data_IF_215282141265
#
_entry.id   IF_215282141265
#
_cell.length_a   1.000
_cell.length_b   1.000
_cell.length_c   1.000
_cell.angle_alpha   90.00
_cell.angle_beta   90.00
_cell.angle_gamma   90.00
#
_symmetry.space_group_name_H-M   'P 1'
#
loop_
_entity.id
_entity.type
_entity.pdbx_description
1 polymer ?
#
# COMPACT_ATOMS: atom_id res chain seq x y z
N UNK A 1 43.28 14.37 3.10
CA UNK A 1 41.95 15.08 2.68
C UNK A 1 40.66 14.33 3.75
N UNK A 2 40.34 14.74 4.87
CA UNK A 2 39.70 14.03 5.27
C UNK A 2 37.87 14.55 4.34
N UNK A 3 37.63 13.42 4.31
CA UNK A 3 36.04 13.20 3.35
C UNK A 3 34.87 14.07 4.25
N UNK A 4 34.79 14.84 3.72
CA UNK A 4 33.15 16.03 4.18
C UNK A 4 32.41 15.11 4.10
N UNK A 5 31.84 14.68 5.17
CA UNK A 5 30.16 14.08 5.56
C UNK A 5 29.41 15.19 4.69
N UNK A 6 28.39 14.38 4.10
CA UNK A 6 27.63 15.32 3.22
C UNK A 6 26.21 15.42 4.63
N UNK A 7 25.96 16.18 5.16
CA UNK A 7 25.12 16.65 6.22
C UNK A 7 23.99 16.71 5.03
N UNK A 8 23.17 15.59 5.23
CA UNK A 8 22.28 15.19 5.16
C UNK A 8 21.06 15.43 5.99
N UNK A 9 19.50 16.21 5.30
CA UNK A 9 18.39 16.43 6.30
C UNK A 9 18.00 16.04 7.10
N UNK A 10 17.89 15.79 7.95
CA UNK A 10 17.11 14.81 8.93
C UNK A 10 15.94 14.37 8.31
N UNK A 11 15.29 14.56 7.50
CA UNK A 11 14.35 14.08 6.72
C UNK A 11 14.67 13.14 5.75
N UNK A 12 15.62 13.54 4.97
CA UNK A 12 16.34 12.31 3.93
C UNK A 12 16.70 11.41 4.73
N UNK A 13 17.45 11.35 5.80
CA UNK A 13 17.64 10.55 6.93
C UNK A 13 16.86 9.67 7.49
N UNK A 14 15.60 9.98 7.81
CA UNK A 14 14.08 9.37 8.50
C UNK A 14 13.57 8.54 7.41
N UNK A 15 13.40 9.18 6.02
CA UNK A 15 12.93 8.67 5.27
C UNK A 15 13.87 7.61 4.46
N UNK A 16 15.21 7.56 4.92
CA UNK A 16 15.87 6.13 4.40
C UNK A 16 15.86 5.40 5.36
N UNK A 17 15.78 5.86 6.60
CA UNK A 17 15.65 4.56 7.48
C UNK A 17 14.31 3.71 7.63
N UNK A 18 12.90 4.10 7.08
CA UNK A 18 11.71 3.68 7.04
C UNK A 18 12.06 2.44 5.82
N UNK A 19 12.53 3.00 4.48
CA UNK A 19 12.65 2.14 3.81
C UNK A 19 13.51 1.10 3.52
N UNK A 20 14.64 1.84 4.20
CA UNK A 20 16.05 0.68 4.61
C UNK A 20 15.22 -0.37 5.22
N UNK A 21 15.17 -0.17 6.38
CA UNK A 21 13.89 -1.18 7.16
C UNK A 21 13.24 -2.12 6.48
N UNK A 22 12.19 -1.81 5.51
CA UNK A 22 10.77 -2.27 5.27
C UNK A 22 11.47 -3.26 4.43
N UNK A 23 12.22 -2.97 3.42
CA UNK A 23 13.10 -3.83 2.41
C UNK A 23 14.08 -5.05 3.24
N UNK A 24 14.60 -4.41 3.73
CA UNK A 24 15.53 -5.36 5.17
C UNK A 24 14.58 -5.97 5.49
N UNK A 25 13.43 -5.46 5.98
CA UNK A 25 13.01 -7.13 6.67
C UNK A 25 11.67 -7.92 5.38
N UNK A 26 12.11 -7.79 4.36
CA UNK A 26 11.13 -8.63 3.48
C UNK A 26 11.84 -9.04 2.34
N UNK A 27 13.54 -8.66 2.20
CA UNK A 27 14.69 -9.10 1.49
C UNK A 27 14.79 -9.94 2.18
N UNK A 28 15.50 -11.49 1.81
CA UNK A 28 16.55 -12.04 2.54
C UNK A 28 18.23 -12.03 1.86
N UNK A 29 18.16 -12.37 0.55
CA UNK A 29 19.59 -12.15 0.01
C UNK A 29 19.72 -10.40 -1.07
N UNK A 30 21.44 -10.30 -0.82
CA UNK A 30 21.49 -9.04 -0.89
C UNK A 30 21.58 -8.78 -2.11
N UNK A 31 21.70 -9.55 -3.21
CA UNK A 31 21.41 -9.40 -4.67
C UNK A 31 20.23 -9.73 -5.04
N UNK A 32 19.36 -9.33 -4.70
CA UNK A 32 17.93 -9.64 -5.19
C UNK A 32 16.92 -8.34 -6.07
N UNK A 33 16.80 -8.77 -7.28
CA UNK A 33 16.15 -7.63 -7.95
C UNK A 33 14.65 -7.31 -7.55
N UNK A 34 14.54 -5.76 -7.40
CA UNK A 34 13.20 -5.25 -6.99
C UNK A 34 12.50 -4.79 -7.51
N UNK A 35 11.17 -4.83 -8.01
CA UNK A 35 10.16 -3.93 -9.11
C UNK A 35 10.21 -2.85 -8.19
N UNK A 36 9.97 -2.00 -8.53
CA UNK A 36 9.18 -0.37 -8.19
C UNK A 36 8.34 0.35 -9.47
N UNK A 37 7.56 0.55 -8.55
CA UNK A 37 6.50 1.21 -10.05
C UNK A 37 6.17 3.09 -9.51
N UNK A 38 6.89 4.20 -9.62
CA UNK A 38 6.43 5.21 -9.60
C UNK A 38 4.72 5.52 -10.57
N UNK A 39 3.68 6.55 -9.32
CA UNK A 39 2.86 6.63 -10.15
C UNK A 39 2.53 8.01 -9.33
N UNK A 40 2.27 8.85 -10.61
CA UNK A 40 1.66 10.42 -10.00
C UNK A 40 0.12 10.74 -8.99
N UNK A 41 0.20 10.89 -8.49
CA UNK A 41 -1.27 10.34 -7.20
C UNK A 41 -2.00 11.17 -7.76
N UNK A 42 -1.38 12.65 -8.29
CA UNK A 42 -2.66 14.09 -8.63
C UNK A 42 -2.88 13.31 -9.51
N UNK A 43 -2.79 13.16 -10.53
CA UNK A 43 -2.80 12.73 -12.03
C UNK A 43 -3.67 11.77 -12.07
N UNK A 44 -3.45 10.83 -11.30
CA UNK A 44 -4.11 9.21 -11.32
C UNK A 44 -5.94 9.67 -10.31
N UNK A 45 -5.83 10.87 -9.32
CA UNK A 45 -6.78 11.43 -8.27
C UNK A 45 -8.20 12.07 -9.81
N UNK A 46 -7.48 13.07 -10.47
CA UNK A 46 -8.21 13.75 -11.71
C UNK A 46 -8.83 12.97 -12.46
N UNK A 47 -7.66 11.78 -13.45
CA UNK A 47 -8.55 10.94 -14.18
C UNK A 47 -9.30 10.04 -13.35
N UNK A 48 -9.47 9.41 -12.12
CA UNK A 48 -10.70 9.02 -11.32
C UNK A 48 -11.75 9.48 -11.26
N UNK A 49 -11.87 10.83 -11.26
CA UNK A 49 -13.02 11.57 -11.19
C UNK A 49 -13.41 11.62 -12.40
N UNK A 50 -12.90 11.68 -13.25
CA UNK A 50 -13.60 12.64 -14.84
C UNK A 50 -13.83 10.87 -15.32
N UNK A 51 -13.63 9.73 -14.77
CA UNK A 51 -14.22 8.41 -15.45
C UNK A 51 -15.46 8.22 -14.33
N UNK A 52 -15.55 9.00 -13.25
CA UNK A 52 -16.73 8.59 -12.46
C UNK A 52 -17.95 9.72 -12.87
N UNK A 53 -18.14 10.73 -13.83
CA UNK A 53 -18.69 11.40 -14.57
C UNK A 53 -19.16 11.32 -15.71
N UNK A 54 -18.60 10.09 -16.51
CA UNK A 54 -18.70 9.66 -17.77
C UNK A 54 -18.37 7.77 -18.43
N UNK A 55 -19.83 6.98 -18.46
CA UNK A 55 -19.68 6.32 -18.92
C UNK A 55 -19.41 6.10 -20.43
N UNK A 56 -18.21 5.63 -20.86
CA UNK A 56 -18.34 5.01 -22.07
C UNK A 56 -17.98 6.38 -23.57
N UNK A 57 -16.72 6.90 -23.72
CA UNK A 57 -15.96 6.49 -25.32
C UNK A 57 -14.96 6.51 -25.00
N UNK A 58 -13.72 5.78 -25.54
CA UNK A 58 -12.59 5.64 -26.31
C UNK A 58 -11.55 7.56 -26.39
N UNK A 59 -10.83 7.50 -25.51
CA UNK A 59 -10.04 8.31 -26.56
C UNK A 59 -8.30 7.98 -26.37
N UNK A 60 -7.55 8.17 -27.02
CA UNK A 60 -6.03 7.48 -26.83
C UNK A 60 -5.12 9.01 -26.94
N UNK A 61 -4.21 9.12 -26.43
CA UNK A 61 -2.98 10.33 -26.67
C UNK A 61 -3.42 11.52 -25.67
N UNK A 62 -2.86 11.89 -24.65
CA UNK A 62 -1.57 12.54 -24.57
C UNK A 62 -0.51 11.99 -23.86
N UNK A 63 0.49 12.22 -23.77
CA UNK A 63 1.70 12.23 -23.20
C UNK A 63 1.91 11.12 -22.47
N UNK A 64 2.23 9.99 -22.55
CA UNK A 64 1.88 8.99 -20.92
C UNK A 64 3.56 9.41 -20.13
N UNK A 65 3.10 10.21 -18.72
CA UNK A 65 3.11 10.06 -17.58
C UNK A 65 2.75 8.77 -16.45
N UNK A 66 2.68 7.58 -16.73
CA UNK A 66 1.93 6.51 -16.58
C UNK A 66 2.89 5.61 -16.28
N UNK A 67 3.19 5.25 -14.49
CA UNK A 67 4.07 4.60 -14.20
C UNK A 67 5.47 4.09 -14.83
N UNK A 68 6.48 4.59 -14.36
CA UNK A 68 7.58 3.69 -14.99
C UNK A 68 8.58 3.05 -14.28
N UNK A 69 8.69 1.89 -14.83
CA UNK A 69 8.90 0.48 -14.17
C UNK A 69 10.66 0.63 -13.82
N UNK A 70 11.32 -0.23 -12.95
CA UNK A 70 12.49 0.20 -12.31
C UNK A 70 13.07 -0.98 -12.30
N UNK A 71 14.86 -0.84 -12.90
CA UNK A 71 15.84 -2.67 -12.64
C UNK A 71 16.87 -2.07 -12.30
N UNK A 72 17.90 -3.96 -11.89
CA UNK A 72 18.60 -4.20 -11.16
C UNK A 72 19.74 -3.13 -10.94
N UNK A 73 21.01 -3.64 -10.08
CA UNK A 73 21.03 -4.15 -9.08
C UNK A 73 20.76 -3.22 -7.32
N UNK A 74 20.59 -4.42 -6.50
CA UNK A 74 20.70 -3.77 -5.28
C UNK A 74 22.19 -4.80 -4.66
N UNK A 75 23.29 -4.51 -4.09
CA UNK A 75 24.25 -4.85 -3.52
C UNK A 75 24.42 -4.16 -1.78
N UNK A 76 23.42 -3.23 -1.73
CA UNK A 76 23.23 -2.90 -0.34
C UNK A 76 21.84 -1.89 -0.22
N UNK A 77 21.26 -1.43 0.44
CA UNK A 77 20.43 -0.17 0.10
C UNK A 77 21.71 1.05 0.15
N UNK A 78 22.95 1.28 -0.33
CA UNK A 78 23.85 1.48 -0.45
C UNK A 78 24.54 2.06 0.27
N UNK A 79 24.73 1.66 1.91
CA UNK A 79 25.22 2.67 3.05
C UNK A 79 24.51 3.70 3.59
N UNK A 80 22.50 3.68 3.29
CA UNK A 80 21.54 4.68 3.68
C UNK A 80 21.30 5.79 2.62
N UNK A 81 20.52 5.51 2.06
CA UNK A 81 19.60 6.44 0.89
C UNK A 81 19.71 7.15 -0.08
N UNK A 82 20.64 8.31 0.07
CA UNK A 82 21.14 9.62 -0.93
C UNK A 82 21.69 8.94 -2.21
N UNK A 83 21.49 7.48 -2.77
CA UNK A 83 22.33 6.35 -3.13
C UNK A 83 21.82 5.56 -3.85
N UNK A 84 20.15 4.88 -3.71
CA UNK A 84 20.05 4.39 -4.71
C UNK A 84 19.56 4.49 -5.85
N UNK A 85 20.21 4.14 -6.82
CA UNK A 85 20.15 4.24 -8.45
C UNK A 85 18.65 2.98 -9.16
N UNK A 86 18.06 4.25 -9.26
CA UNK A 86 17.03 3.14 -9.65
C UNK A 86 17.10 3.47 -11.18
N UNK A 87 16.75 2.35 -12.32
CA UNK A 87 17.46 2.46 -13.65
C UNK A 87 15.44 2.73 -14.11
N UNK A 88 15.51 3.50 -15.22
CA UNK A 88 14.28 3.46 -16.13
C UNK A 88 14.59 1.68 -16.97
N UNK A 89 13.36 1.59 -17.89
CA UNK A 89 13.49 1.06 -18.97
C UNK A 89 14.71 1.11 -19.91
N UNK A 90 14.46 2.53 -20.43
CA UNK A 90 15.72 3.18 -20.97
C UNK A 90 17.22 3.08 -20.31
N UNK A 91 17.87 2.74 -19.38
CA UNK A 91 18.58 2.84 -18.47
C UNK A 91 18.93 4.06 -17.93
N UNK A 92 18.33 5.19 -17.89
CA UNK A 92 18.53 6.53 -17.51
C UNK A 92 18.23 6.44 -15.74
N UNK A 93 18.99 6.72 -15.05
CA UNK A 93 18.93 6.36 -13.15
C UNK A 93 17.59 7.79 -12.78
N UNK A 94 16.77 7.31 -12.27
CA UNK A 94 15.90 8.04 -11.73
C UNK A 94 15.73 7.55 -9.90
N UNK A 95 15.48 8.85 -9.55
CA UNK A 95 16.27 9.59 -7.86
C UNK A 95 14.71 9.32 -7.43
N UNK A 96 14.51 8.34 -6.45
CA UNK A 96 13.03 7.92 -5.84
C UNK A 96 12.56 9.50 -5.06
N UNK A 97 13.30 9.90 -4.31
CA UNK A 97 12.64 11.03 -3.39
C UNK A 97 12.57 12.25 -4.56
N UNK A 98 13.44 12.83 -5.42
CA UNK A 98 13.65 13.55 -6.26
C UNK A 98 11.64 13.40 -7.20
N UNK A 99 11.97 11.93 -7.67
CA UNK A 99 10.20 11.75 -7.78
C UNK A 99 9.19 12.20 -6.78
N UNK A 100 9.68 11.67 -5.82
CA UNK A 100 8.55 11.85 -4.55
C UNK A 100 8.15 13.70 -4.35
N UNK A 101 9.23 14.18 -4.49
CA UNK A 101 8.71 15.63 -4.28
C UNK A 101 7.98 16.16 -5.79
N UNK A 102 8.28 15.29 -6.78
CA UNK A 102 7.28 15.90 -8.08
C UNK A 102 5.83 15.52 -7.94
N UNK A 103 5.63 14.86 -6.76
CA UNK A 103 3.69 14.28 -6.55
C UNK A 103 3.96 12.82 -6.78
N UNK A 104 5.19 11.94 -7.57
CA UNK A 104 5.23 10.26 -7.70
C UNK A 104 4.96 9.86 -6.35
N UNK A 105 3.48 8.84 -6.29
CA UNK A 105 4.11 7.64 -5.05
C UNK A 105 5.07 6.79 -5.71
N UNK A 106 5.63 5.92 -4.78
CA UNK A 106 6.52 4.92 -4.76
C UNK A 106 5.81 3.82 -4.58
N UNK A 107 5.96 2.49 -5.29
CA UNK A 107 5.13 1.51 -4.95
C UNK A 107 6.69 0.26 -5.33
N UNK A 108 6.52 -0.66 -4.49
CA UNK A 108 7.00 -1.95 -4.68
C UNK A 108 6.22 -3.55 -5.07
N UNK A 109 6.65 -3.86 -6.07
CA UNK A 109 6.00 -5.40 -5.98
C UNK A 109 6.57 -6.34 -4.68
N UNK A 110 5.58 -7.69 -3.77
CA UNK A 110 5.85 -7.45 -2.43
C UNK A 110 6.90 -9.35 -3.31
N UNK A 111 5.91 -10.02 -4.02
CA UNK A 111 6.38 -11.28 -4.23
C UNK A 111 7.63 -11.46 -4.69
N UNK A 112 8.52 -12.06 -5.34
CA UNK A 112 9.72 -12.23 -5.62
C UNK A 112 9.23 -12.88 -7.18
N UNK A 113 9.61 -12.37 -8.28
CA UNK A 113 9.60 -13.20 -9.63
C UNK A 113 11.04 -13.82 -9.89
N UNK A 114 10.86 -14.67 -10.39
CA UNK A 114 11.85 -15.40 -11.60
C UNK A 114 12.34 -14.43 -12.49
N UNK A 115 14.05 -14.50 -12.99
CA UNK A 115 14.17 -13.56 -13.92
C UNK A 115 14.16 -13.82 -15.25
N UNK A 116 13.88 -14.85 -15.66
CA UNK A 116 13.94 -15.55 -16.98
C UNK A 116 12.81 -15.59 -16.95
N UNK A 117 11.56 -16.50 -15.93
CA UNK A 117 9.57 -16.56 -16.55
C UNK A 117 9.70 -15.61 -16.21
N UNK A 118 9.55 -14.77 -15.50
CA UNK A 118 8.88 -13.47 -14.59
C UNK A 118 7.59 -14.23 -14.15
N UNK A 119 7.57 -14.61 -13.41
CA UNK A 119 6.61 -15.76 -13.01
C UNK A 119 7.09 -16.07 -11.48
N UNK A 120 5.84 -15.53 -10.10
CA UNK A 120 5.98 -15.21 -9.19
C UNK A 120 6.73 -16.60 -8.53
N UNK A 121 7.96 -16.91 -8.78
CA UNK A 121 8.47 -18.54 -7.84
C UNK A 121 8.00 -18.54 -6.11
N UNK A 122 8.68 -16.81 -5.28
CA UNK A 122 8.50 -17.39 -3.96
C UNK A 122 8.05 -16.21 -3.32
N UNK A 123 7.43 -16.12 -2.15
CA UNK A 123 6.22 -15.64 -1.59
C UNK A 123 7.23 -14.84 -0.40
N UNK A 124 7.76 -13.37 -0.37
CA UNK A 124 8.22 -12.62 0.45
C UNK A 124 7.43 -12.36 2.11
N UNK A 125 5.60 -12.27 2.02
CA UNK A 125 4.91 -12.06 2.71
C UNK A 125 3.79 -12.45 2.12
N UNK A 126 3.17 -12.66 3.61
CA UNK A 126 1.30 -12.50 3.21
C UNK A 126 1.42 -10.70 3.58
N UNK A 127 0.20 -10.40 3.40
CA UNK A 127 -0.14 -8.99 3.68
C UNK A 127 -1.34 -8.38 3.59
N UNK A 128 -2.04 -7.56 4.50
CA UNK A 128 -3.24 -6.79 4.43
C UNK A 128 -3.00 -5.15 3.88
N UNK A 129 -4.17 -4.54 3.68
CA UNK A 129 -4.04 -3.36 3.55
C UNK A 129 -5.65 -2.93 4.10
N UNK A 130 -5.46 -1.98 5.05
CA UNK A 130 -6.57 -2.02 6.19
C UNK A 130 -6.79 -0.39 5.54
N UNK A 131 -8.02 -0.19 4.75
CA UNK A 131 -8.08 1.61 4.68
C UNK A 131 -9.76 1.78 5.51
N UNK A 132 -8.91 2.37 6.83
CA UNK A 132 -9.99 2.75 7.96
C UNK A 132 -10.94 3.96 7.53
N UNK A 133 -10.66 4.59 6.89
CA UNK A 133 -11.26 5.95 6.21
C UNK A 133 -12.74 5.59 5.28
N UNK A 134 -12.75 5.00 4.25
CA UNK A 134 -13.60 4.21 3.65
C UNK A 134 -14.66 3.02 4.07
N UNK A 135 -15.80 3.62 4.42
CA UNK A 135 -17.05 2.89 3.81
C UNK A 135 -17.62 2.88 2.27
N UNK A 136 -17.60 1.27 2.09
CA UNK A 136 -18.37 0.58 0.64
C UNK A 136 -18.93 -0.26 1.21
N UNK A 137 -20.56 0.38 0.61
CA UNK A 137 -21.93 -0.65 1.08
C UNK A 137 -22.24 -0.61 -0.56
N UNK A 138 -23.35 -1.66 -0.55
CA UNK A 138 -24.24 -2.23 -1.83
C UNK A 138 -25.57 -2.26 -1.24
N UNK A 139 -26.39 -1.35 -2.09
CA UNK A 139 -27.72 -1.29 -1.73
C UNK A 139 -28.51 -1.51 -3.03
N UNK A 140 -29.94 -2.37 -3.09
CA UNK A 140 -30.90 -2.59 -3.87
C UNK A 140 -31.80 -1.13 -4.62
N UNK A 141 -32.11 -0.94 -3.62
CA UNK A 141 -33.21 -0.14 -3.71
C UNK A 141 -32.20 1.77 -3.20
N UNK A 142 -32.96 2.29 -4.08
CA UNK A 142 -33.03 4.06 -3.23
C UNK A 142 -33.06 4.32 -2.05
N UNK A 143 -34.16 3.97 -1.74
CA UNK A 143 -35.15 4.01 -0.15
C UNK A 143 -34.16 3.83 0.78
N UNK A 144 -33.54 1.89 0.60
CA UNK A 144 -32.32 1.90 1.50
C UNK A 144 -31.02 2.41 1.89
N UNK A 145 -30.81 2.89 0.59
CA UNK A 145 -29.18 3.76 0.32
C UNK A 145 -29.73 5.00 0.89
N UNK A 146 -30.56 5.73 1.20
CA UNK A 146 -31.23 6.92 1.80
C UNK A 146 -31.44 6.78 3.09
N UNK A 147 -32.10 6.03 3.15
CA UNK A 147 -31.89 5.53 4.77
C UNK A 147 -30.60 5.86 5.72
N UNK A 148 -29.47 4.85 4.33
CA UNK A 148 -27.94 4.18 5.23
C UNK A 148 -27.24 5.83 5.46
N UNK A 149 -27.47 6.65 4.31
CA UNK A 149 -27.20 8.18 3.92
C UNK A 149 -27.61 9.01 5.12
N UNK A 150 -28.71 8.98 5.86
CA UNK A 150 -29.10 9.55 6.98
C UNK A 150 -28.57 9.04 7.85
N UNK A 151 -28.28 8.18 8.28
CA UNK A 151 -27.91 7.09 9.61
C UNK A 151 -26.03 7.74 9.47
N UNK A 152 -25.67 7.84 8.38
CA UNK A 152 -24.34 7.91 8.38
C UNK A 152 -24.25 9.41 9.09
N UNK A 153 -25.34 10.51 8.72
CA UNK A 153 -24.67 11.87 8.75
C UNK A 153 -25.14 12.47 9.85
N UNK A 154 -25.98 11.40 10.67
CA UNK A 154 -26.78 11.77 11.70
C UNK A 154 -25.79 11.49 13.02
N UNK A 155 -25.32 10.41 12.56
CA UNK A 155 -23.96 9.48 13.33
C UNK A 155 -22.93 10.71 14.13
N UNK A 156 -23.02 11.03 15.30
CA UNK A 156 -21.32 12.02 15.66
C UNK A 156 -20.54 10.96 15.62
N UNK A 157 -20.43 9.89 16.11
CA UNK A 157 -19.11 9.07 15.80
C UNK A 157 -18.85 8.19 14.70
N UNK A 158 -19.03 8.68 13.74
CA UNK A 158 -18.50 8.37 12.13
C UNK A 158 -17.81 9.49 11.76
N UNK A 159 -18.52 10.41 12.27
CA UNK A 159 -17.39 12.26 11.26
C UNK A 159 -17.31 12.05 9.63
N UNK A 160 -18.60 11.90 9.15
CA UNK A 160 -18.16 11.55 7.27
C UNK A 160 -18.07 13.15 7.20
N UNK A 161 -17.21 13.07 6.32
CA UNK A 161 -16.42 14.02 5.42
C UNK A 161 -17.18 14.34 3.90
N UNK A 162 -17.56 12.85 3.11
CA UNK A 162 -18.03 13.08 1.86
C UNK A 162 -18.47 12.15 1.40
N UNK A 163 -19.95 11.72 0.60
CA UNK A 163 -20.44 11.03 0.40
C UNK A 163 -20.47 10.71 -1.10
N UNK A 164 -19.95 9.77 -1.78
CA UNK A 164 -20.15 9.75 -3.44
C UNK A 164 -20.94 8.22 -3.79
N UNK A 165 -22.00 8.30 -4.37
CA UNK A 165 -22.77 7.74 -4.86
C UNK A 165 -22.89 6.86 -6.16
N UNK A 166 -22.27 5.74 -6.36
CA UNK A 166 -22.85 5.35 -7.77
C UNK A 166 -23.08 3.81 -8.10
N UNK A 167 -24.66 3.91 -9.48
CA UNK A 167 -25.01 3.26 -9.80
C UNK A 167 -24.25 2.10 -10.64
N UNK A 168 -24.88 0.96 -10.34
CA UNK A 168 -24.25 -0.13 -10.52
C UNK A 168 -25.20 -1.07 -11.64
N UNK A 169 -24.79 -1.88 -12.39
CA UNK A 169 -25.08 -2.64 -13.76
C UNK A 169 -26.75 -3.01 -13.37
N UNK A 170 -26.75 -3.47 -12.55
CA UNK A 170 -27.62 -4.09 -12.28
C UNK A 170 -29.21 -3.21 -11.37
N UNK A 171 -28.80 -2.19 -11.43
CA UNK A 171 -30.08 -1.03 -10.55
C UNK A 171 -29.05 -0.98 -9.40
N UNK A 172 -28.64 -1.74 -8.81
CA UNK A 172 -28.12 -1.37 -7.50
C UNK A 172 -27.01 0.20 -7.42
N UNK A 173 -27.09 0.28 -6.24
CA UNK A 173 -26.30 1.33 -5.66
C UNK A 173 -25.03 1.09 -5.05
N UNK A 174 -24.14 1.74 -5.17
CA UNK A 174 -22.77 1.64 -4.39
C UNK A 174 -22.33 3.37 -3.44
N UNK A 175 -23.03 2.77 -2.24
CA UNK A 175 -22.73 4.15 -1.64
C UNK A 175 -20.69 4.14 -0.79
N UNK A 176 -19.92 5.02 -1.28
CA UNK A 176 -18.41 5.53 -0.87
C UNK A 176 -18.67 6.68 0.05
N UNK A 177 -18.70 6.28 1.43
CA UNK A 177 -18.59 7.67 2.36
C UNK A 177 -17.17 7.39 2.80
N UNK A 178 -16.55 8.62 3.07
CA UNK A 178 -15.28 9.34 3.67
C UNK A 178 -15.12 10.15 4.77
N UNK A 179 -14.46 9.14 6.20
CA UNK A 179 -14.68 9.84 7.47
C UNK A 179 -13.80 10.59 7.27
N UNK A 180 -13.61 11.75 7.99
CA UNK A 180 -12.58 13.20 8.64
C UNK A 180 -11.98 12.48 9.18
N UNK A 181 -10.44 12.82 8.98
CA UNK A 181 -8.90 12.63 9.31
C UNK A 181 -8.99 12.38 10.84
N UNK A 182 -9.52 13.41 11.69
CA UNK A 182 -9.49 12.97 13.15
C UNK A 182 -10.21 11.43 13.19
N UNK A 183 -11.27 11.13 12.69
CA UNK A 183 -11.83 10.25 13.10
C UNK A 183 -11.11 8.91 12.30
N UNK A 184 -10.23 8.79 11.56
CA UNK A 184 -9.20 7.69 11.32
C UNK A 184 -8.94 8.12 12.15
N UNK A 185 -7.90 8.67 12.69
CA UNK A 185 -6.86 8.58 13.76
C UNK A 185 -7.13 7.77 14.89
N UNK A 186 -8.73 8.15 15.45
CA UNK A 186 -8.81 7.66 16.81
C UNK A 186 -9.22 6.15 15.89
N UNK A 187 -9.69 5.96 14.52
CA UNK A 187 -9.82 4.74 14.56
C UNK A 187 -8.54 3.48 14.17
N UNK A 188 -7.81 4.46 13.77
CA UNK A 188 -5.93 4.27 13.83
C UNK A 188 -5.83 3.16 14.89
N UNK A 189 -6.08 3.90 16.05
CA UNK A 189 -5.32 4.05 17.60
C UNK A 189 -6.57 2.71 17.86
N UNK A 190 -7.69 2.49 17.59
CA UNK A 190 -8.49 1.32 18.00
C UNK A 190 -8.25 0.14 17.77
N UNK A 191 -8.06 0.42 15.79
CA UNK A 191 -7.62 -0.90 15.59
C UNK A 191 -6.02 -1.97 16.18
N UNK A 192 -5.10 -0.76 16.54
CA UNK A 192 -3.81 -1.26 17.11
C UNK A 192 -4.12 -1.73 18.43
N UNK A 193 -5.21 -1.22 19.06
CA UNK A 193 -5.28 -2.02 20.23
C UNK A 193 -6.15 -2.96 20.51
N UNK A 194 -7.19 -2.83 19.40
CA UNK A 194 -7.86 -4.61 19.50
C UNK A 194 -7.31 -5.44 18.84
N UNK A 195 -6.21 -5.15 17.58
CA UNK A 195 -5.59 -6.39 16.87
C UNK A 195 -4.11 -6.99 17.66
N UNK A 196 -3.69 -5.67 18.28
CA UNK A 196 -2.15 -6.14 18.76
C UNK A 196 -1.77 -7.18 19.14
N UNK A 197 -1.95 -8.52 19.77
CA UNK A 197 -1.83 -9.56 20.18
C UNK A 197 -1.87 -10.37 18.91
N UNK A 198 -2.60 -9.99 18.07
CA UNK A 198 -2.69 -10.80 16.56
C UNK A 198 -1.31 -10.01 15.30
N UNK A 199 -1.14 -9.15 15.65
CA UNK A 199 0.08 -8.37 14.73
C UNK A 199 1.05 -7.66 15.00
N UNK A 200 1.13 -7.60 16.53
CA UNK A 200 2.84 -7.54 16.98
C UNK A 200 3.68 -8.66 16.94
N UNK A 201 3.32 -9.36 16.16
CA UNK A 201 4.84 -10.21 15.14
C UNK A 201 4.95 -9.93 14.05
N UNK A 202 4.11 -8.82 13.10
CA UNK A 202 3.97 -8.38 11.74
C UNK A 202 4.77 -6.95 12.08
N UNK A 203 5.42 -7.16 10.51
CA UNK A 203 5.79 -5.50 10.45
C UNK A 203 4.52 -4.59 9.75
N UNK A 204 4.36 -3.60 10.56
CA UNK A 204 3.37 -2.25 10.26
C UNK A 204 3.91 -1.36 9.91
N UNK A 205 3.20 -1.22 8.43
CA UNK A 205 3.46 0.01 7.48
C UNK A 205 2.06 0.79 7.96
N UNK A 206 2.37 2.04 8.53
CA UNK A 206 1.11 3.48 8.82
C UNK A 206 1.11 3.96 7.19
N UNK A 207 0.20 3.80 6.76
CA UNK A 207 -0.75 4.63 5.59
C UNK A 207 -1.30 5.96 5.94
N UNK A 208 -1.48 6.88 4.54
CA UNK A 208 -2.43 7.95 5.16
C UNK A 208 -3.75 7.61 6.19
N UNK A 209 -4.88 6.07 5.59
CA UNK A 209 -5.94 6.23 5.76
C UNK A 209 -6.06 4.80 6.83
N UNK A 210 -4.99 4.11 6.78
CA UNK A 210 -5.10 3.06 7.81
C UNK A 210 -3.48 2.62 8.09
N UNK A 211 -3.62 1.27 7.53
CA UNK A 211 -2.16 0.45 7.82
C UNK A 211 -1.85 -0.80 6.57
N UNK A 212 -0.77 -0.92 6.09
CA UNK A 212 -0.28 -1.87 5.54
C UNK A 212 0.55 -2.87 6.59
N UNK A 213 0.30 -4.67 6.45
CA UNK A 213 0.49 -5.27 7.89
C UNK A 213 0.92 -6.74 6.79
N UNK A 214 2.54 -6.81 7.28
CA UNK A 214 2.84 -7.93 6.59
C UNK A 214 3.61 -8.97 7.42
N UNK A 215 3.53 -10.19 7.08
CA UNK A 215 4.04 -10.98 7.56
C UNK A 215 4.46 -12.00 6.62
N UNK A 216 6.25 -11.64 7.19
CA UNK A 216 7.21 -12.10 6.08
C UNK A 216 7.36 -13.47 6.28
N UNK A 217 7.31 -13.89 5.21
CA UNK A 217 7.27 -15.82 5.02
C UNK A 217 8.61 -16.40 4.05
N UNK A 218 8.70 -17.38 4.92
CA UNK A 218 10.05 -18.28 4.51
C UNK A 218 9.38 -19.59 3.82
N UNK A 219 10.12 -20.09 2.65
CA UNK A 219 9.65 -21.00 1.76
C UNK A 219 8.27 -20.95 1.99
N UNK A 220 7.55 -20.29 1.00
CA UNK A 220 6.25 -20.08 0.59
C UNK A 220 5.72 -20.53 -0.05
N UNK A 221 4.46 -21.29 -0.27
CA UNK A 221 4.21 -21.84 -1.16
C UNK A 221 3.24 -20.75 -1.74
N UNK A 222 3.02 -20.39 -3.56
CA UNK A 222 2.60 -19.84 -4.19
C UNK A 222 1.20 -20.00 -4.10
N UNK A 223 1.00 -21.36 -4.16
CA UNK A 223 -0.64 -22.25 -4.37
C UNK A 223 -1.38 -21.62 -2.86
N UNK A 224 -0.60 -21.63 -1.60
CA UNK A 224 -1.17 -20.83 -0.61
C UNK A 224 -1.56 -19.64 -0.02
N UNK A 225 -0.35 -18.80 -1.06
CA UNK A 225 -0.62 -17.61 -1.42
C UNK A 225 -2.60 -16.74 -1.46
N UNK A 226 -2.92 -17.61 -2.21
CA UNK A 226 -4.52 -16.47 -2.18
C UNK A 226 -5.56 -17.26 -0.93
N UNK A 227 -5.38 -18.58 -0.33
CA UNK A 227 -6.44 -18.78 0.44
C UNK A 227 -5.83 -18.07 1.60
N UNK A 228 -4.81 -18.25 2.26
CA UNK A 228 -4.34 -17.16 3.16
C UNK A 228 -4.49 -15.80 2.99
N UNK A 229 -4.44 -15.59 2.12
CA UNK A 229 -4.47 -13.67 1.43
C UNK A 229 -6.00 -13.26 1.97
N UNK A 230 -6.66 -14.49 1.66
CA UNK A 230 -8.22 -14.62 1.75
C UNK A 230 -8.40 -14.43 2.99
N UNK A 231 -7.99 -15.51 3.75
CA UNK A 231 -8.55 -15.41 5.15
C UNK A 231 -8.25 -14.36 6.21
N UNK A 232 -7.16 -13.94 5.77
CA UNK A 232 -6.64 -12.13 6.60
C UNK A 232 -7.23 -11.62 6.44
N UNK A 233 -7.72 -11.44 4.75
CA UNK A 233 -8.81 -9.90 4.71
C UNK A 233 -9.66 -10.16 5.61
N UNK A 234 -10.37 -11.05 5.59
CA UNK A 234 -11.72 -11.62 6.15
C UNK A 234 -11.30 -11.04 7.79
N UNK A 235 -10.31 -11.89 8.09
CA UNK A 235 -10.13 -11.54 9.43
C UNK A 235 -9.78 -10.16 9.97
N UNK A 236 -9.48 -9.34 8.99
CA UNK A 236 -8.88 -7.91 9.68
C UNK A 236 -9.81 -6.75 8.99
N UNK A 237 -10.99 -7.58 8.16
CA UNK A 237 -11.62 -6.60 7.22
C UNK A 237 -10.57 -5.57 6.47
N UNK A 238 -9.81 -6.17 5.69
CA UNK A 238 -8.88 -5.42 5.16
C UNK A 238 -9.54 -5.71 3.46
N UNK A 239 -9.27 -4.95 2.37
CA UNK A 239 -9.25 -5.08 1.37
C UNK A 239 -9.40 -6.40 0.51
N UNK A 240 -10.51 -7.32 -0.14
CA UNK A 240 -11.07 -8.26 -0.01
C UNK A 240 -9.75 -8.53 -1.72
N UNK A 241 -9.49 -7.17 -2.33
CA UNK A 241 -9.00 -7.44 -3.60
C UNK A 241 -7.74 -7.52 -3.35
N UNK A 242 -7.05 -7.51 -2.30
CA UNK A 242 -5.46 -7.74 -1.93
C UNK A 242 -4.58 -9.37 -2.27
N UNK A 243 -5.72 -9.74 -3.10
CA UNK A 243 -5.24 -11.35 -2.95
C UNK A 243 -4.31 -11.59 -4.01
N UNK A 244 -3.90 -10.75 -5.38
CA UNK A 244 -2.86 -11.32 -6.29
C UNK A 244 -1.58 -11.25 -5.62
N UNK A 245 -0.99 -12.23 -6.62
CA UNK A 245 0.35 -12.54 -6.18
C UNK A 245 1.84 -11.27 -7.03
N UNK A 246 1.10 -10.31 -7.58
CA UNK A 246 2.18 -9.50 -7.90
C UNK A 246 1.39 -7.96 -7.42
N UNK A 247 0.76 -8.13 -6.63
CA UNK A 247 0.14 -7.00 -6.17
C UNK A 247 1.71 -5.67 -5.21
N UNK A 248 1.54 -4.24 -6.05
CA UNK A 248 2.48 -3.89 -5.44
C UNK A 248 1.89 -3.17 -4.15
N UNK A 249 2.64 -2.43 -3.10
CA UNK A 249 2.24 -1.55 -1.91
C UNK A 249 3.91 -0.66 -2.24
N UNK A 250 2.27 0.48 -1.26
CA UNK A 250 3.05 1.84 -0.96
C UNK A 250 4.56 1.49 0.15
N UNK A 251 5.93 2.06 -0.16
CA UNK A 251 7.06 2.61 0.55
C UNK A 251 7.07 3.28 1.27
N UNK A 252 7.02 2.89 2.31
CA UNK A 252 7.34 4.06 3.89
C UNK A 252 8.84 4.16 3.47
N UNK A 253 8.96 5.71 3.85
CA UNK A 253 10.48 6.95 3.67
C UNK A 253 9.52 7.19 2.40
N UNK A 254 8.16 7.60 1.96
CA UNK A 254 7.92 8.58 0.90
C UNK A 254 6.70 9.22 1.21
N UNK A 255 6.27 10.15 0.85
CA UNK A 255 4.78 11.11 0.77
C UNK A 255 3.87 9.78 -0.02
N UNK A 256 2.84 10.15 0.57
CA UNK A 256 1.18 10.19 -0.03
C UNK A 256 1.07 11.20 -0.82
N UNK A 257 1.35 11.40 -1.60
CA UNK A 257 0.90 13.15 -2.78
C UNK A 257 -0.57 12.99 -3.48
N UNK A 258 -1.38 12.24 -2.77
CA UNK A 258 -3.17 12.42 -3.51
C UNK A 258 -3.33 13.91 -3.12
N UNK A 259 -3.13 14.24 -1.78
CA UNK A 259 -3.17 15.81 -1.78
C UNK A 259 -2.04 16.29 -1.48
N UNK A 260 -1.38 17.21 -2.53
CA UNK A 260 -0.43 17.82 -2.45
C UNK A 260 0.17 18.73 -1.04
N UNK A 261 -1.10 19.19 -0.66
CA UNK A 261 -1.35 19.99 0.09
C UNK A 261 -1.18 20.21 1.20
N UNK A 262 -1.61 18.75 2.09
CA UNK A 262 -1.13 17.78 3.11
C UNK A 262 -0.72 16.60 2.39
N UNK A 263 0.66 16.37 2.20
CA UNK A 263 1.29 14.99 1.93
C UNK A 263 0.97 14.34 3.35
N UNK A 264 1.15 13.24 2.93
CA UNK A 264 1.08 12.04 4.36
C UNK A 264 2.57 11.39 4.06
N UNK A 265 3.41 11.36 5.19
CA UNK A 265 4.70 10.78 5.22
C UNK A 265 4.04 8.68 5.33
N UNK A 266 4.25 7.65 4.61
CA UNK A 266 4.26 6.43 4.76
C UNK A 266 5.77 5.96 5.81
N UNK A 267 5.12 5.33 6.96
CA UNK A 267 6.23 5.35 7.95
C UNK A 267 6.20 3.95 8.67
N UNK A 268 7.22 2.97 8.56
CA UNK A 268 6.79 1.88 9.62
C UNK A 268 6.90 2.47 11.21
N UNK A 269 6.00 1.54 11.77
CA UNK A 269 5.69 1.67 12.93
C UNK A 269 6.03 0.71 14.31
N UNK A 270 6.55 -0.53 13.09
CA UNK A 270 6.35 -1.70 14.05
C UNK A 270 7.59 -2.31 13.04
N UNK A 271 8.23 -2.82 13.75
CA UNK A 271 9.44 -3.72 12.78
C UNK A 271 8.66 -5.71 12.36
N UNK A 272 7.77 -5.77 13.72
CA UNK A 272 7.47 -7.28 13.31
C UNK A 272 8.56 -7.98 14.27
N UNK A 273 8.64 -9.64 14.25
CA UNK A 273 9.50 -10.37 15.17
C UNK A 273 10.77 -10.75 14.11
N UNK A 274 12.07 -11.05 14.68
CA UNK A 274 13.16 -11.11 13.49
C UNK A 274 12.71 -12.39 12.57
N UNK A 275 12.22 -13.37 12.97
CA UNK A 275 12.34 -15.37 12.05
C UNK A 275 11.25 -14.42 11.88
N UNK A 276 11.26 -14.79 10.29
CA UNK A 276 9.84 -15.04 9.41
C UNK A 276 9.09 -16.09 9.58
N UNK A 277 8.09 -16.14 9.37
CA UNK A 277 6.46 -17.10 9.10
C UNK A 277 7.37 -18.19 7.95
N UNK A 278 6.87 -19.30 8.48
CA UNK A 278 6.07 -20.37 7.71
C UNK A 278 4.70 -20.07 7.30
N UNK A 279 4.15 -20.55 5.82
CA UNK A 279 2.88 -19.77 5.70
C UNK A 279 1.52 -21.00 6.98
N UNK A 280 2.28 -22.42 7.45
CA UNK A 280 1.45 -23.26 8.08
C UNK A 280 1.91 -22.85 9.85
N UNK A 281 2.70 -21.95 10.12
CA UNK A 281 2.74 -21.18 11.57
C UNK A 281 1.70 -20.19 11.39
N UNK A 282 2.06 -19.28 10.74
CA UNK A 282 0.79 -17.68 10.32
C UNK A 282 -0.57 -18.51 10.15
N UNK A 283 -1.22 -19.77 9.72
CA UNK A 283 -2.12 -20.15 9.80
C UNK A 283 -2.20 -20.85 11.12
N UNK A 284 -1.81 -21.12 11.74
CA UNK A 284 -2.05 -21.88 13.21
C UNK A 284 -1.75 -20.63 14.21
N UNK A 285 -0.60 -19.51 13.80
CA UNK A 285 -0.57 -18.90 14.95
C UNK A 285 -2.30 -17.26 15.03
N UNK A 286 -2.64 -17.47 13.76
CA UNK A 286 -4.08 -16.16 13.66
C UNK A 286 -5.29 -17.18 13.57
N UNK A 287 -5.07 -18.47 13.77
CA UNK A 287 -6.16 -20.03 13.51
C UNK A 287 -7.16 -19.35 12.26
N UNK A 288 -6.28 -19.04 11.28
CA UNK A 288 -7.01 -18.48 10.05
C UNK A 288 -7.65 -20.23 9.53
N UNK A 289 -8.42 -19.74 8.07
CA UNK A 289 -9.26 -21.26 8.02
C UNK A 289 -9.65 -21.09 6.10
N UNK A 290 -8.15 -21.11 5.50
CA UNK A 290 -8.06 -20.34 4.10
C UNK A 290 -8.59 -21.48 3.60
#
# INVERSE_FOLDING_TARGET
>A
MKKRSTLYSSLVKRSSSHMHHFVHRLCRKGDEQLHFILVNDAERTKQNQAKSAHSAHSLNSSGDKKAVLLHKPLLLLEKQVPRIELLSKGNKSVHLLSQNAKGYAIFMEINRRDEKTREIKDIRAQFIDVDLNKISEQFPTKEQLKERIQQLKESPLERIQSIEIKKGKQGQYLLKAHRSEDRVALLKKSFLKKHWHQIKHAMIVETKNGYHIYWVIQGGSVSKFVPIQKALASKFGSDPMITNLTRVMRIPGFYHMKNPDKPYLVKVIHSGRKQPFTQEELIHTLLLKP
#
